data_IF_603637560775
#
_entry.id   IF_603637560775
#
_cell.length_a   1.000
_cell.length_b   1.000
_cell.length_c   1.000
_cell.angle_alpha   90.00
_cell.angle_beta   90.00
_cell.angle_gamma   90.00
#
_symmetry.space_group_name_H-M   'P 1'
#
loop_
_entity.id
_entity.type
_entity.pdbx_description
1 polymer ?
#
# COMPACT_ATOMS: atom_id res chain seq x y z
N UNK A 1 -20.23 -55.58 -12.21
CA UNK A 1 -20.14 -55.40 -13.78
C UNK A 1 -21.51 -55.81 -14.21
N UNK A 2 -22.14 -54.75 -14.84
CA UNK A 2 -21.94 -54.04 -15.74
C UNK A 2 -22.84 -52.61 -15.73
N UNK A 3 -22.05 -51.15 -15.17
CA UNK A 3 -22.30 -50.07 -16.80
C UNK A 3 -23.80 -49.34 -16.43
N UNK A 4 -23.54 -48.58 -16.84
CA UNK A 4 -23.98 -47.31 -16.99
C UNK A 4 -25.51 -47.08 -17.89
N UNK A 5 -26.09 -45.95 -17.53
CA UNK A 5 -26.71 -44.62 -18.65
C UNK A 5 -28.02 -43.88 -17.76
N UNK A 6 -27.90 -42.66 -17.38
CA UNK A 6 -27.79 -41.69 -17.58
C UNK A 6 -29.10 -41.23 -18.44
N UNK A 7 -29.98 -40.21 -17.93
CA UNK A 7 -30.92 -39.09 -17.80
C UNK A 7 -31.70 -38.21 -16.85
N UNK A 8 -31.32 -36.98 -17.37
CA UNK A 8 -32.02 -35.76 -16.40
C UNK A 8 -31.58 -34.61 -16.78
N UNK A 9 -32.19 -34.74 -18.15
CA UNK A 9 -32.82 -33.08 -18.19
C UNK A 9 -31.92 -31.72 -17.45
N UNK A 10 -31.22 -30.94 -18.99
CA UNK A 10 -30.90 -29.35 -19.21
C UNK A 10 -32.39 -28.59 -18.85
N UNK A 11 -31.77 -27.84 -17.98
CA UNK A 11 -32.75 -26.62 -18.27
C UNK A 11 -31.62 -25.32 -17.76
N UNK A 12 -31.92 -24.38 -18.88
CA UNK A 12 -30.81 -23.26 -18.63
C UNK A 12 -31.63 -22.16 -17.67
N UNK A 13 -31.03 -21.32 -16.99
CA UNK A 13 -31.05 -20.33 -16.60
C UNK A 13 -30.01 -19.52 -15.79
N UNK A 14 -29.20 -18.74 -16.65
CA UNK A 14 -29.15 -17.57 -16.94
C UNK A 14 -28.93 -16.71 -15.43
N UNK A 15 -27.53 -16.10 -16.21
CA UNK A 15 -26.83 -14.88 -15.25
C UNK A 15 -26.73 -14.71 -13.90
N UNK A 16 -25.46 -14.96 -13.20
CA UNK A 16 -25.13 -13.73 -12.70
C UNK A 16 -23.77 -13.35 -12.45
N UNK A 17 -23.53 -11.86 -13.14
CA UNK A 17 -22.32 -11.45 -13.35
C UNK A 17 -22.34 -10.83 -11.97
N UNK A 18 -21.28 -10.68 -11.58
CA UNK A 18 -20.77 -9.55 -10.19
C UNK A 18 -19.53 -9.43 -9.68
N UNK A 19 -19.23 -8.85 -10.56
CA UNK A 19 -17.71 -7.70 -10.32
C UNK A 19 -16.34 -8.42 -9.18
N UNK A 20 -15.90 -8.68 -10.09
CA UNK A 20 -14.06 -8.74 -9.32
C UNK A 20 -13.97 -7.09 -9.71
N UNK A 21 -13.34 -6.97 -8.75
CA UNK A 21 -12.85 -5.22 -8.25
C UNK A 21 -11.15 -5.51 -8.82
N UNK A 22 -10.72 -5.58 -9.79
CA UNK A 22 -9.40 -5.57 -10.07
C UNK A 22 -8.86 -3.99 -9.43
N UNK A 23 -8.21 -4.56 -8.28
CA UNK A 23 -6.82 -3.79 -7.74
C UNK A 23 -6.22 -3.85 -8.88
N UNK A 24 -5.23 -2.71 -9.02
CA UNK A 24 -4.25 -3.32 -9.96
C UNK A 24 -2.82 -3.56 -9.17
N UNK A 25 -2.49 -4.59 -9.50
CA UNK A 25 -1.47 -4.72 -8.54
C UNK A 25 0.08 -4.27 -9.20
N UNK A 26 0.88 -3.61 -8.19
CA UNK A 26 1.99 -2.37 -7.99
C UNK A 26 2.51 -3.41 -8.28
N UNK A 27 4.13 -3.71 -9.60
CA UNK A 27 5.06 -4.05 -9.73
C UNK A 27 6.32 -3.08 -9.34
N UNK A 28 7.07 -3.23 -8.49
CA UNK A 28 8.30 -1.79 -8.40
C UNK A 28 9.67 -3.06 -8.68
N UNK A 29 10.22 -2.60 -9.51
CA UNK A 29 11.60 -3.08 -10.01
C UNK A 29 12.64 -2.33 -9.43
N UNK A 30 13.01 -2.01 -8.57
CA UNK A 30 14.80 -1.38 -8.18
C UNK A 30 15.27 -1.80 -9.28
N UNK A 31 16.30 -0.74 -9.53
CA UNK A 31 17.22 -0.18 -11.05
C UNK A 31 18.36 -1.06 -10.30
N UNK A 32 19.15 -2.45 -10.65
CA UNK A 32 20.01 -2.49 -10.51
C UNK A 32 20.72 -2.67 -12.15
N UNK A 33 22.22 -1.86 -12.55
CA UNK A 33 22.74 -2.23 -14.44
C UNK A 33 22.93 -3.76 -14.18
N UNK A 34 22.29 -4.25 -15.41
CA UNK A 34 22.82 -5.15 -15.95
C UNK A 34 24.48 -5.19 -16.45
N UNK A 35 25.15 -6.16 -15.54
CA UNK A 35 26.29 -6.41 -16.28
C UNK A 35 26.24 -8.27 -16.63
N UNK A 36 26.88 -8.43 -17.77
CA UNK A 36 25.75 -9.56 -18.76
C UNK A 36 27.24 -10.55 -18.38
N UNK A 37 27.24 -11.23 -17.46
CA UNK A 37 27.92 -12.53 -17.10
C UNK A 37 27.13 -13.36 -17.02
N UNK A 38 26.77 -14.89 -17.73
CA UNK A 38 26.01 -15.57 -17.77
C UNK A 38 26.75 -16.87 -16.49
N UNK A 39 26.54 -15.88 -14.99
CA UNK A 39 26.56 -17.11 -14.19
C UNK A 39 25.74 -17.81 -13.75
N UNK A 40 25.08 -18.70 -13.82
CA UNK A 40 23.99 -19.61 -13.31
C UNK A 40 23.00 -18.75 -12.16
N UNK A 41 22.14 -18.44 -12.50
CA UNK A 41 21.85 -17.10 -12.01
C UNK A 41 20.95 -17.60 -10.91
N UNK A 42 21.44 -17.99 -9.54
CA UNK A 42 20.90 -18.81 -8.60
C UNK A 42 19.60 -17.85 -8.27
N UNK A 43 18.83 -19.18 -7.87
CA UNK A 43 17.28 -19.20 -7.80
C UNK A 43 16.71 -18.19 -6.65
N UNK A 44 15.66 -17.36 -7.16
CA UNK A 44 15.41 -16.66 -6.02
C UNK A 44 15.30 -16.54 -5.11
N UNK A 45 15.16 -16.41 -3.64
CA UNK A 45 14.55 -16.62 -2.61
C UNK A 45 12.98 -15.87 -2.06
N UNK A 46 12.90 -16.72 -2.11
CA UNK A 46 11.13 -16.30 -1.66
C UNK A 46 10.66 -16.33 -0.32
N UNK A 47 9.39 -14.77 -0.24
CA UNK A 47 9.75 -14.92 1.41
C UNK A 47 8.33 -13.79 0.89
N UNK A 48 7.81 -13.93 2.49
CA UNK A 48 6.58 -13.24 2.34
C UNK A 48 6.04 -12.27 4.02
N UNK A 49 5.16 -11.16 3.60
CA UNK A 49 4.89 -10.62 4.72
C UNK A 49 3.67 -9.81 5.07
N UNK A 50 3.57 -8.92 5.68
CA UNK A 50 2.11 -7.99 5.85
C UNK A 50 2.34 -6.49 6.28
N UNK A 51 1.66 -5.62 5.68
CA UNK A 51 1.03 -4.58 6.27
C UNK A 51 0.25 -4.50 6.98
N UNK A 52 0.68 -4.58 8.00
CA UNK A 52 -0.47 -5.01 9.39
C UNK A 52 -0.98 -3.50 10.05
N UNK A 53 -2.35 -3.33 9.79
CA UNK A 53 -2.88 -2.49 10.45
C UNK A 53 -3.59 -3.01 11.60
N UNK A 54 -3.84 -1.08 12.30
CA UNK A 54 -4.06 -1.13 13.90
C UNK A 54 -5.43 -0.19 13.85
N UNK A 55 -6.58 -0.71 13.89
CA UNK A 55 -7.90 0.06 13.68
C UNK A 55 -8.02 1.23 14.67
N UNK A 56 -8.55 2.18 14.41
CA UNK A 56 -8.47 3.43 15.72
C UNK A 56 -8.55 4.49 14.51
N UNK A 57 -9.04 6.02 15.49
CA UNK A 57 -9.29 6.75 15.14
C UNK A 57 -8.23 7.69 13.66
N UNK A 58 -7.01 7.23 13.89
CA UNK A 58 -5.94 7.16 13.21
C UNK A 58 -5.15 5.50 13.59
N UNK A 59 -5.20 5.17 11.99
CA UNK A 59 -4.34 3.92 11.58
C UNK A 59 -3.30 3.97 11.65
N UNK A 60 -2.79 2.55 12.41
CA UNK A 60 -1.53 2.41 12.63
C UNK A 60 -0.99 1.40 11.83
N UNK A 61 0.25 1.00 11.57
CA UNK A 61 1.31 0.34 10.58
C UNK A 61 2.21 -0.39 11.74
N UNK A 62 2.53 -1.57 11.69
CA UNK A 62 3.33 -2.20 12.22
C UNK A 62 4.79 -2.10 11.34
N UNK A 63 5.82 -1.64 12.23
CA UNK A 63 7.47 -1.96 11.98
C UNK A 63 7.94 -2.66 13.01
N UNK A 64 8.63 -3.51 12.62
CA UNK A 64 9.61 -4.59 13.45
C UNK A 64 11.46 -3.92 13.30
N UNK A 65 11.87 -4.07 14.88
CA UNK A 65 13.29 -3.76 14.64
C UNK A 65 14.13 -5.14 14.59
N UNK A 66 15.21 -5.57 13.65
CA UNK A 66 15.89 -6.35 13.75
C UNK A 66 16.71 -6.40 14.52
N UNK A 67 17.16 -7.06 15.08
CA UNK A 67 18.32 -7.20 16.04
C UNK A 67 19.59 -7.18 15.51
N UNK A 68 19.95 -8.23 14.66
CA UNK A 68 21.28 -8.53 14.10
C UNK A 68 21.74 -7.00 13.35
N UNK A 69 20.65 -6.71 12.69
CA UNK A 69 21.13 -4.91 11.78
C UNK A 69 20.85 -3.84 12.16
N UNK A 70 20.00 -3.95 13.29
CA UNK A 70 19.19 -2.69 13.58
C UNK A 70 18.76 -1.81 13.02
N UNK A 71 17.96 -2.33 12.00
CA UNK A 71 17.26 -1.49 10.89
C UNK A 71 15.46 -1.85 11.51
N UNK A 72 14.71 -0.96 10.95
CA UNK A 72 13.49 -1.18 10.92
C UNK A 72 12.99 -1.52 9.82
N UNK A 73 11.99 -2.40 9.34
CA UNK A 73 11.78 -3.37 7.97
C UNK A 73 10.66 -3.43 8.40
N UNK A 74 9.45 -3.52 7.51
CA UNK A 74 8.01 -4.28 7.36
C UNK A 74 8.26 -6.15 8.07
N UNK A 75 7.22 -5.78 8.18
CA UNK A 75 7.31 -7.86 9.21
C UNK A 75 7.16 -8.62 8.06
N UNK A 76 8.11 -9.39 7.64
CA UNK A 76 8.13 -10.36 6.93
C UNK A 76 9.48 -11.63 7.05
N UNK A 77 9.26 -12.72 6.46
CA UNK A 77 10.49 -13.58 6.75
C UNK A 77 10.14 -14.41 5.53
N UNK A 78 11.27 -15.79 5.13
CA UNK A 78 11.66 -16.80 4.10
C UNK A 78 10.12 -17.78 4.24
N UNK A 79 10.03 -18.07 3.13
CA UNK A 79 8.76 -19.39 2.91
C UNK A 79 9.73 -20.68 3.42
N UNK A 80 8.86 -21.20 4.64
CA UNK A 80 9.57 -22.50 4.58
C UNK A 80 9.08 -23.69 3.42
N UNK A 81 9.55 -24.82 3.99
CA UNK A 81 9.00 -26.19 3.02
C UNK A 81 7.75 -26.24 2.93
N UNK A 82 7.33 -26.55 2.00
CA UNK A 82 5.98 -26.91 1.22
C UNK A 82 4.89 -25.76 1.95
N UNK A 83 5.24 -24.71 2.53
CA UNK A 83 4.21 -23.69 3.07
C UNK A 83 3.87 -22.58 1.80
N UNK A 84 2.42 -21.92 1.83
CA UNK A 84 1.86 -21.41 0.77
C UNK A 84 2.80 -19.73 1.28
N UNK A 85 3.09 -18.98 0.49
CA UNK A 85 2.89 -17.54 0.67
C UNK A 85 2.20 -17.00 1.94
N UNK A 86 0.82 -16.92 1.31
CA UNK A 86 0.02 -16.56 2.56
C UNK A 86 -0.10 -17.17 4.50
N UNK A 87 0.40 -18.80 4.17
CA UNK A 87 0.66 -19.13 5.51
C UNK A 87 1.69 -18.58 6.05
N UNK A 88 3.20 -18.26 5.26
CA UNK A 88 4.52 -18.18 5.42
C UNK A 88 4.31 -16.40 5.81
N UNK A 89 3.41 -15.28 5.63
CA UNK A 89 3.29 -13.87 5.30
C UNK A 89 2.15 -14.41 7.08
N UNK A 90 1.63 -15.05 7.66
CA UNK A 90 1.19 -15.31 8.54
C UNK A 90 1.47 -15.69 9.92
N UNK A 91 2.48 -16.54 9.72
CA UNK A 91 3.70 -16.87 10.38
C UNK A 91 4.57 -16.01 10.70
N UNK A 92 5.41 -15.24 9.81
CA UNK A 92 6.28 -14.60 10.02
C UNK A 92 5.95 -13.36 10.70
N UNK A 93 4.77 -12.70 10.07
CA UNK A 93 3.93 -11.49 11.41
C UNK A 93 3.97 -11.80 12.29
N UNK A 94 3.20 -12.96 12.87
CA UNK A 94 2.87 -13.67 13.67
C UNK A 94 3.87 -13.56 15.03
N UNK A 95 5.19 -14.18 14.25
CA UNK A 95 6.52 -14.70 15.03
C UNK A 95 7.22 -13.12 15.46
N UNK A 96 7.25 -12.37 14.33
CA UNK A 96 7.34 -10.90 14.41
C UNK A 96 7.31 -9.92 15.29
N UNK A 97 6.12 -9.78 15.30
CA UNK A 97 5.34 -8.85 15.82
C UNK A 97 4.55 -9.13 17.22
N UNK A 98 4.42 -11.19 17.43
CA UNK A 98 3.82 -11.11 18.42
C UNK A 98 2.54 -10.67 18.62
N UNK A 99 1.44 -10.52 17.39
CA UNK A 99 0.25 -10.81 17.02
C UNK A 99 -0.56 -11.76 16.58
N UNK A 100 -1.35 -12.30 16.58
CA UNK A 100 -2.12 -12.85 15.66
C UNK A 100 -3.27 -11.88 14.88
N UNK A 101 -2.99 -11.77 13.45
CA UNK A 101 -3.71 -11.07 12.23
C UNK A 101 -4.79 -12.16 11.60
N UNK A 102 -5.91 -11.10 11.23
CA UNK A 102 -6.38 -11.81 10.26
C UNK A 102 -5.77 -11.10 8.84
N UNK A 103 -5.65 -12.41 7.84
CA UNK A 103 -4.98 -11.78 6.62
C UNK A 103 -5.91 -11.74 5.69
N UNK A 104 -5.90 -10.44 4.56
CA UNK A 104 -6.97 -10.29 3.95
C UNK A 104 -6.45 -10.04 2.53
N UNK A 105 -6.49 -8.94 2.12
CA UNK A 105 -6.03 -9.05 0.02
C UNK A 105 -4.49 -9.16 -0.21
N UNK A 106 -3.86 -9.67 -1.19
CA UNK A 106 -2.74 -9.78 -1.48
C UNK A 106 -2.86 -7.91 -1.66
N UNK A 107 -1.60 -7.06 -1.72
CA UNK A 107 -1.28 -5.58 -1.93
C UNK A 107 -0.19 -5.69 -3.16
N UNK A 108 1.41 -6.57 -3.41
CA UNK A 108 2.00 -6.37 -4.00
C UNK A 108 3.30 -7.62 -3.85
N UNK A 109 4.33 -7.17 -5.01
CA UNK A 109 5.39 -7.87 -4.66
C UNK A 109 6.68 -6.90 -4.81
N UNK A 110 7.91 -7.27 -3.58
CA UNK A 110 8.64 -6.28 -3.65
C UNK A 110 9.57 -7.12 -3.94
N UNK A 111 10.82 -6.76 -5.21
CA UNK A 111 11.88 -7.60 -5.69
C UNK A 111 13.38 -6.44 -5.33
N UNK A 112 13.90 -7.07 -4.83
CA UNK A 112 15.56 -6.65 -4.37
C UNK A 112 16.62 -7.53 -4.06
N UNK A 113 17.71 -7.44 -4.37
CA UNK A 113 19.20 -8.08 -3.84
C UNK A 113 19.39 -7.88 -2.71
N UNK A 114 19.77 -9.31 -2.01
CA UNK A 114 20.48 -9.99 -0.29
C UNK A 114 21.32 -10.90 -0.85
N UNK A 115 22.43 -10.50 0.01
CA UNK A 115 23.31 -11.34 0.21
C UNK A 115 23.71 -12.00 -1.47
N UNK A 116 23.72 -11.12 -2.57
CA UNK A 116 24.12 -11.77 -4.05
C UNK A 116 22.87 -12.53 -4.62
N UNK A 117 21.99 -12.73 -3.83
CA UNK A 117 20.48 -13.12 -4.82
C UNK A 117 19.69 -12.02 -5.05
N UNK A 118 19.09 -12.40 -5.58
CA UNK A 118 17.27 -11.56 -5.80
C UNK A 118 16.23 -12.60 -5.12
N UNK A 119 15.50 -11.62 -4.39
CA UNK A 119 14.57 -11.76 -3.16
C UNK A 119 13.11 -11.22 -3.72
N UNK A 120 12.57 -12.01 -3.77
CA UNK A 120 10.67 -11.83 -3.78
C UNK A 120 10.07 -11.75 -2.79
N UNK A 121 9.39 -10.71 -2.08
CA UNK A 121 8.41 -10.48 -1.48
C UNK A 121 7.21 -10.34 -1.41
N UNK A 122 6.59 -11.56 -1.01
CA UNK A 122 4.94 -10.53 -1.24
C UNK A 122 3.97 -10.72 0.08
N UNK A 123 3.58 -9.14 -0.46
CA UNK A 123 2.70 -8.71 0.74
C UNK A 123 1.10 -8.94 1.25
N UNK A 124 0.59 -9.09 2.14
CA UNK A 124 -0.75 -8.74 2.08
C UNK A 124 -1.20 -7.40 3.29
N UNK A 125 -2.91 -7.16 2.97
CA UNK A 125 -3.26 -6.74 4.06
C UNK A 125 -3.63 -7.32 5.09
N UNK A 126 -3.23 -6.96 6.67
CA UNK A 126 -3.32 -7.86 7.78
C UNK A 126 -4.16 -6.82 8.81
N UNK A 127 -4.91 -7.36 9.52
CA UNK A 127 -5.25 -6.17 10.94
C UNK A 127 -5.12 -6.91 12.02
N UNK A 128 -4.28 -6.07 12.64
CA UNK A 128 -4.12 -6.94 14.40
C UNK A 128 -5.04 -6.25 15.06
N UNK A 129 -5.56 -7.44 16.10
CA UNK A 129 -6.68 -7.23 16.67
C UNK A 129 -5.76 -7.42 18.23
N UNK A 130 -6.38 -6.64 19.33
CA UNK A 130 -5.91 -6.71 20.65
C UNK A 130 -4.66 -6.72 20.92
N UNK A 131 -4.30 -7.36 21.56
CA UNK A 131 -2.82 -7.13 22.01
C UNK A 131 -1.61 -8.46 21.95
N UNK A 132 -0.56 -8.41 22.10
CA UNK A 132 0.50 -9.34 21.37
C UNK A 132 0.15 -10.94 22.50
N UNK A 133 0.04 -12.09 21.43
CA UNK A 133 -0.77 -13.47 22.07
C UNK A 133 0.60 -14.10 22.44
N UNK A 134 2.08 -13.25 21.80
CA UNK A 134 3.18 -14.10 22.01
C UNK A 134 4.47 -13.46 22.44
N UNK A 135 5.57 -13.30 22.80
CA UNK A 135 6.81 -13.19 22.91
C UNK A 135 7.32 -12.82 21.47
N UNK A 136 8.01 -11.95 20.87
CA UNK A 136 8.81 -11.70 20.27
C UNK A 136 9.30 -12.60 19.90
N UNK A 137 9.85 -12.96 18.55
CA UNK A 137 11.24 -13.74 18.10
C UNK A 137 12.51 -13.22 18.73
N UNK A 138 13.67 -13.68 18.51
CA UNK A 138 14.75 -13.84 19.41
C UNK A 138 15.60 -12.69 17.90
N UNK A 139 15.40 -12.54 17.10
CA UNK A 139 15.70 -11.81 16.11
C UNK A 139 15.05 -10.36 15.68
N UNK A 140 14.08 -10.24 16.47
CA UNK A 140 13.52 -9.11 16.64
C UNK A 140 13.43 -8.34 18.01
N UNK A 141 13.82 -7.19 18.06
CA UNK A 141 13.89 -6.09 19.06
C UNK A 141 12.69 -5.13 19.86
N UNK A 142 12.09 -4.96 18.71
CA UNK A 142 10.96 -3.66 18.63
C UNK A 142 9.81 -3.99 17.96
N UNK A 143 8.96 -3.73 18.24
CA UNK A 143 7.72 -3.08 17.17
C UNK A 143 7.03 -2.05 17.70
N UNK A 144 7.14 -0.98 16.86
CA UNK A 144 6.52 0.41 16.94
C UNK A 144 4.84 0.33 15.93
N UNK A 145 4.39 0.95 16.27
CA UNK A 145 3.01 0.99 15.67
C UNK A 145 3.09 2.46 15.30
N UNK A 146 3.12 3.11 13.99
CA UNK A 146 3.20 4.28 13.58
C UNK A 146 1.74 4.76 12.47
N UNK A 147 2.02 6.12 12.56
CA UNK A 147 0.70 6.31 11.31
C UNK A 147 1.67 6.22 10.06
N UNK A 148 0.68 6.09 8.92
CA UNK A 148 1.65 5.79 7.98
C UNK A 148 2.56 6.67 7.56
N UNK A 149 2.70 7.75 7.66
CA UNK A 149 3.81 8.82 7.66
C UNK A 149 5.18 8.33 8.10
N UNK A 150 4.59 8.24 9.48
CA UNK A 150 5.74 7.92 10.21
C UNK A 150 6.40 6.48 10.25
N UNK A 151 6.12 5.72 9.52
CA UNK A 151 5.89 4.06 9.26
C UNK A 151 7.61 4.78 7.96
N UNK A 152 6.63 5.45 7.09
CA UNK A 152 7.79 5.31 5.92
C UNK A 152 8.99 6.34 6.29
N UNK A 153 8.28 7.15 7.17
CA UNK A 153 10.28 7.98 7.83
C UNK A 153 10.80 6.71 8.33
N UNK A 154 10.06 6.21 9.48
CA UNK A 154 10.81 5.03 10.18
C UNK A 154 11.53 4.15 9.10
N UNK A 155 11.22 3.18 8.48
CA UNK A 155 11.94 2.03 7.58
C UNK A 155 13.23 2.76 7.20
N UNK A 156 14.12 1.50 7.53
CA UNK A 156 15.49 2.04 7.26
C UNK A 156 15.91 2.21 5.70
N UNK A 157 15.60 1.11 4.98
CA UNK A 157 16.01 0.67 3.77
C UNK A 157 14.33 1.45 2.45
N UNK A 158 15.52 2.25 1.27
CA UNK A 158 14.72 3.16 0.92
C UNK A 158 13.63 2.56 -0.24
N UNK A 159 14.03 0.89 -0.82
CA UNK A 159 12.69 0.25 -1.63
C UNK A 159 11.67 0.05 -0.61
N UNK A 160 11.68 -0.33 0.80
CA UNK A 160 10.68 -0.48 1.37
C UNK A 160 10.52 0.48 2.25
N UNK A 161 10.62 1.79 2.03
CA UNK A 161 9.91 3.04 1.98
C UNK A 161 9.03 3.90 0.77
N UNK A 162 9.91 3.55 -0.19
CA UNK A 162 8.63 3.65 -1.45
C UNK A 162 7.83 2.54 -1.39
N UNK A 163 8.51 1.44 -1.51
CA UNK A 163 6.87 0.21 -1.54
C UNK A 163 5.76 1.06 -0.76
N UNK A 164 5.84 1.33 0.75
CA UNK A 164 5.29 1.59 1.86
C UNK A 164 4.39 2.76 0.84
N UNK A 165 5.38 4.09 0.45
CA UNK A 165 4.58 5.41 0.26
C UNK A 165 3.49 4.92 -0.64
N UNK A 166 3.86 3.72 -1.76
CA UNK A 166 2.69 3.25 -2.87
C UNK A 166 1.80 2.74 -2.58
N UNK A 167 2.12 1.42 -1.74
CA UNK A 167 0.83 0.30 -1.56
C UNK A 167 0.32 0.56 0.14
N UNK A 168 0.61 1.70 0.68
CA UNK A 168 0.33 2.09 2.79
C UNK A 168 -1.29 2.30 2.10
N UNK A 169 -0.73 3.51 1.15
CA UNK A 169 -2.67 4.08 1.03
C UNK A 169 -3.38 3.30 0.29
N UNK A 170 -2.96 2.08 -0.58
CA UNK A 170 -3.97 1.12 -1.06
C UNK A 170 -4.76 0.25 0.34
N UNK A 171 -3.60 0.16 1.05
CA UNK A 171 -3.96 -0.72 2.34
C UNK A 171 -4.99 -0.15 3.27
N UNK A 172 -5.16 1.37 3.33
CA UNK A 172 -6.15 1.69 4.70
C UNK A 172 -7.00 2.27 3.54
N UNK A 173 -7.02 2.26 2.07
CA UNK A 173 -8.09 2.48 1.74
C UNK A 173 -8.98 1.10 1.71
N UNK A 174 -8.46 0.01 1.37
CA UNK A 174 -9.17 -1.31 1.21
C UNK A 174 -9.31 -2.03 2.63
N UNK A 175 -8.88 -1.33 3.74
CA UNK A 175 -9.47 -1.88 5.23
C UNK A 175 -10.75 -0.84 5.45
N UNK A 176 -10.98 0.30 4.70
CA UNK A 176 -12.03 0.98 5.19
C UNK A 176 -11.43 1.77 6.52
N UNK A 177 -10.15 2.17 6.39
CA UNK A 177 -9.57 2.83 7.15
C UNK A 177 -8.73 4.80 6.69
N UNK A 178 -9.04 4.71 5.40
CA UNK A 178 -8.53 5.83 4.42
C UNK A 178 -9.45 6.78 5.72
N UNK A 179 -8.56 8.27 5.98
CA UNK A 179 -9.73 9.39 6.43
C UNK A 179 -10.53 9.56 5.26
N UNK A 180 -11.65 9.54 5.28
CA UNK A 180 -12.57 10.31 4.83
C UNK A 180 -11.91 11.57 4.88
N UNK A 181 -12.14 12.23 3.63
CA UNK A 181 -11.73 13.70 3.16
C UNK A 181 -11.96 14.57 4.52
N UNK A 182 -11.45 14.86 5.17
CA UNK A 182 -11.96 15.86 6.67
C UNK A 182 -12.73 16.66 5.60
N UNK A 183 -14.05 17.22 5.92
CA UNK A 183 -14.55 18.19 5.00
C UNK A 183 -13.79 19.16 4.58
N UNK A 184 -13.24 19.34 3.66
CA UNK A 184 -12.56 20.84 3.35
C UNK A 184 -13.77 21.97 3.24
N UNK A 185 -13.45 23.38 4.62
CA UNK A 185 -14.58 24.00 4.32
C UNK A 185 -14.91 24.76 3.81
N UNK A 186 -16.08 24.14 3.04
CA UNK A 186 -17.00 24.16 2.05
C UNK A 186 -17.25 25.69 1.95
N UNK A 187 -16.23 26.65 1.79
CA UNK A 187 -16.42 28.00 1.53
C UNK A 187 -17.54 28.24 0.48
N UNK A 188 -18.72 28.45 0.71
CA UNK A 188 -20.19 29.08 0.26
C UNK A 188 -19.52 30.15 -0.65
N UNK A 189 -20.18 30.08 -1.63
CA UNK A 189 -19.84 31.74 -2.68
C UNK A 189 -20.05 32.51 -1.71
N UNK A 190 -20.90 32.55 -0.75
CA UNK A 190 -21.50 33.66 0.01
C UNK A 190 -20.44 34.13 0.93
N UNK A 191 -19.43 33.13 1.40
CA UNK A 191 -18.24 33.46 1.84
C UNK A 191 -17.19 34.09 0.98
N UNK A 192 -17.49 33.51 0.33
CA UNK A 192 -16.21 34.51 -0.69
C UNK A 192 -16.22 35.99 -0.88
N UNK A 193 -18.15 36.06 -1.74
CA UNK A 193 -18.27 37.18 -1.85
C UNK A 193 -18.46 38.27 -0.79
N UNK A 194 -18.95 37.84 0.27
CA UNK A 194 -18.06 38.21 1.52
C UNK A 194 -17.07 38.78 1.48
N UNK A 195 -15.47 37.62 1.55
CA UNK A 195 -14.03 37.96 1.64
C UNK A 195 -14.12 39.19 0.44
N UNK A 196 -14.63 39.07 -0.69
CA UNK A 196 -14.53 40.16 -1.93
C UNK A 196 -14.37 41.43 -1.19
N UNK A 197 -16.10 41.89 -0.55
CA UNK A 197 -15.80 43.62 -0.35
C UNK A 197 -15.51 43.95 0.96
N UNK A 198 -14.59 42.71 1.92
CA UNK A 198 -13.76 43.55 2.54
C UNK A 198 -12.04 43.75 2.19
N UNK A 199 -12.20 43.57 0.90
CA UNK A 199 -10.85 43.86 0.35
C UNK A 199 -10.33 45.31 0.04
N UNK A 200 -9.01 46.26 0.51
CA UNK A 200 -8.55 47.36 0.05
C UNK A 200 -9.14 47.50 -1.53
N UNK A 201 -8.69 48.43 -1.73
CA UNK A 201 -8.75 49.03 -3.41
C UNK A 201 -7.75 48.35 -4.51
N UNK A 202 -6.27 48.56 -3.51
CA UNK A 202 -5.26 48.19 -3.89
C UNK A 202 -5.08 46.38 -3.75
N UNK A 203 -5.86 45.74 -3.10
CA UNK A 203 -5.81 43.89 -3.31
C UNK A 203 -6.81 43.72 -3.77
N UNK A 204 -7.65 44.42 -4.41
CA UNK A 204 -8.77 44.39 -5.31
C UNK A 204 -8.22 44.24 -7.14
N UNK A 205 -7.30 45.49 -7.10
CA UNK A 205 -6.97 45.70 -8.38
C UNK A 205 -5.96 44.50 -8.50
N UNK A 206 -5.01 43.97 -7.54
CA UNK A 206 -4.11 42.88 -7.87
C UNK A 206 -5.04 41.32 -8.02
N UNK A 207 -6.02 41.44 -7.16
CA UNK A 207 -6.70 39.99 -7.80
C UNK A 207 -7.46 40.29 -9.17
N UNK A 208 -7.98 41.57 -10.26
CA UNK A 208 -8.51 41.97 -11.13
C UNK A 208 -7.09 41.73 -12.23
N UNK A 209 -5.95 42.39 -11.84
CA UNK A 209 -4.94 41.70 -12.68
C UNK A 209 -4.79 40.20 -12.76
N UNK A 210 -4.58 39.46 -11.88
CA UNK A 210 -4.36 38.04 -11.68
C UNK A 210 -5.58 37.73 -12.61
N UNK A 211 -6.68 37.78 -12.39
CA UNK A 211 -7.80 37.57 -13.63
C UNK A 211 -7.82 38.10 -14.89
N UNK A 212 -7.17 38.74 -15.42
CA UNK A 212 -7.52 39.09 -16.14
C UNK A 212 -5.61 38.17 -16.90
N UNK A 213 -5.25 38.46 -16.90
CA UNK A 213 -3.57 37.75 -16.72
C UNK A 213 -3.93 36.43 -17.17
N UNK A 214 -4.60 35.60 -16.43
CA UNK A 214 -5.03 34.37 -16.41
C UNK A 214 -5.82 34.33 -17.67
N UNK A 215 -7.24 34.88 -17.43
CA UNK A 215 -7.95 35.23 -19.01
C UNK A 215 -7.32 35.55 -20.30
N UNK A 216 -6.19 35.89 -20.06
CA UNK A 216 -5.50 36.28 -21.92
C UNK A 216 -4.59 34.90 -21.88
N UNK A 217 -4.21 34.28 -20.67
CA UNK A 217 -3.57 32.81 -20.98
C UNK A 217 -4.17 31.80 -21.53
N UNK A 218 -5.50 31.53 -20.94
CA UNK A 218 -6.55 30.75 -21.52
C UNK A 218 -6.79 31.15 -22.62
N UNK A 219 -6.99 32.96 -23.52
CA UNK A 219 -7.60 32.87 -24.68
C UNK A 219 -6.49 32.53 -25.48
N UNK A 220 -5.05 32.73 -24.76
CA UNK A 220 -4.01 32.26 -26.23
C UNK A 220 -3.99 30.87 -26.46
N UNK A 221 -4.11 29.93 -25.24
CA UNK A 221 -4.34 28.59 -25.52
C UNK A 221 -5.31 27.92 -26.32
N UNK A 222 -6.06 29.12 -26.38
CA UNK A 222 -7.47 28.48 -27.27
C UNK A 222 -7.57 29.24 -28.59
N UNK A 223 -6.66 30.06 -28.61
CA UNK A 223 -6.08 30.43 -30.04
C UNK A 223 -5.06 29.93 -30.50
N UNK A 224 -4.14 28.71 -30.09
CA UNK A 224 -3.16 28.13 -30.49
C UNK A 224 -1.84 28.84 -30.60
N UNK A 225 -1.95 29.87 -29.53
CA UNK A 225 -0.72 31.15 -29.87
C UNK A 225 -0.01 30.68 -28.63
N UNK A 226 0.54 29.64 -28.02
CA UNK A 226 0.95 28.81 -27.10
C UNK A 226 2.09 28.25 -27.16
#
# INVERSE_FOLDING_TARGET
MPRARAFAQARRCSEESSLQSAVPAAYIVGRGRFDTDLTMARAPVMAAGGIVLRRGPVPLVAVVRQRKRNEWVLPKGKLDDGETPREAAHREVLEETGHDVAVHEFLGTLVYQSGGRSKVVHFWRMEADGGPVRKLMNDIKAVDWLTLDDAIARLSREYERAFLTQIGPIALVAAGLAASPAQEPTLSNDDVDAGLQTLTPAEAASVDELRHGLLQKVKAWLRGEA
#
